data_IF_144685626193
#
_entry.id   IF_144685626193
#
_cell.length_a   1.000
_cell.length_b   1.000
_cell.length_c   1.000
_cell.angle_alpha   90.00
_cell.angle_beta   90.00
_cell.angle_gamma   90.00
#
_symmetry.space_group_name_H-M   'P 1'
#
loop_
_entity.id
_entity.type
_entity.pdbx_description
1 polymer ?
#
# COMPACT_ATOMS: atom_id res chain seq x y z
N UNK A 1 -10.57 -4.72 -22.97
CA UNK A 1 -9.97 -4.88 -21.92
C UNK A 1 -9.63 -3.68 -20.91
N UNK A 2 -9.73 -3.58 -20.16
CA UNK A 2 -9.10 -2.81 -18.88
C UNK A 2 -8.24 -3.80 -18.19
N UNK A 3 -7.16 -3.05 -17.95
CA UNK A 3 -5.90 -3.16 -17.13
C UNK A 3 -6.40 -3.55 -15.49
N UNK A 4 -6.44 -4.58 -15.12
CA UNK A 4 -7.03 -5.12 -14.12
C UNK A 4 -5.58 -4.72 -12.84
N UNK A 5 -5.85 -4.05 -12.13
CA UNK A 5 -4.73 -3.84 -10.84
C UNK A 5 -5.02 -3.75 -9.47
N UNK A 6 -4.56 -4.54 -8.91
CA UNK A 6 -4.59 -4.63 -7.65
C UNK A 6 -3.80 -3.53 -6.84
N UNK A 7 -4.40 -2.95 -6.11
CA UNK A 7 -3.89 -1.95 -4.73
C UNK A 7 -3.58 -2.89 -3.56
N UNK A 8 -2.48 -2.92 -3.01
CA UNK A 8 -2.37 -3.65 -1.79
C UNK A 8 -1.50 -2.48 -0.84
N UNK A 9 -2.40 -2.21 0.12
CA UNK A 9 -2.01 -1.47 1.35
C UNK A 9 -1.38 -1.64 2.80
N UNK A 10 -0.44 -0.92 3.25
CA UNK A 10 -0.02 -1.58 4.55
C UNK A 10 1.10 -0.06 5.25
N UNK A 11 0.72 -0.26 6.54
CA UNK A 11 1.82 0.19 7.32
C UNK A 11 3.59 -0.20 7.02
N UNK A 12 3.54 -1.42 6.76
CA UNK A 12 4.63 -2.52 7.05
C UNK A 12 5.82 -2.21 7.69
N UNK A 13 5.98 -2.14 8.72
CA UNK A 13 6.34 -1.68 9.79
C UNK A 13 6.93 -3.18 10.83
N UNK A 14 7.44 -4.05 10.54
CA UNK A 14 8.45 -4.43 9.45
C UNK A 14 7.59 -4.61 8.10
N UNK A 15 7.68 -5.04 7.50
CA UNK A 15 7.08 -6.06 5.98
C UNK A 15 7.82 -7.37 5.98
N UNK A 16 6.79 -8.30 6.06
CA UNK A 16 7.46 -9.28 6.39
C UNK A 16 6.45 -10.35 5.48
N UNK A 17 6.69 -12.14 5.80
CA UNK A 17 6.78 -12.99 4.83
C UNK A 17 4.58 -12.92 4.19
N UNK A 18 3.86 -12.52 5.43
CA UNK A 18 2.42 -12.51 4.92
C UNK A 18 2.31 -11.59 4.05
N UNK A 19 2.84 -10.37 4.09
CA UNK A 19 2.77 -9.71 3.09
C UNK A 19 3.34 -9.51 1.80
N UNK A 20 4.33 -10.06 1.59
CA UNK A 20 4.97 -10.51 0.28
C UNK A 20 3.82 -11.78 -0.22
N UNK A 21 3.97 -12.46 0.44
CA UNK A 21 2.85 -13.99 0.15
C UNK A 21 1.70 -13.33 -0.54
N UNK A 22 0.72 -12.30 -0.24
CA UNK A 22 -0.55 -11.27 -0.68
C UNK A 22 -0.31 -10.49 -2.02
N UNK A 23 0.94 -9.85 -2.03
CA UNK A 23 1.45 -9.14 -3.08
C UNK A 23 1.97 -10.30 -4.25
N UNK A 24 2.48 -11.42 -3.83
CA UNK A 24 2.59 -12.46 -5.07
C UNK A 24 1.27 -13.31 -5.51
N UNK A 25 0.50 -13.50 -4.63
CA UNK A 25 -0.79 -14.22 -5.02
C UNK A 25 -1.67 -12.98 -5.89
N UNK A 26 -1.83 -11.45 -5.43
CA UNK A 26 -2.22 -10.60 -6.28
C UNK A 26 -1.66 -10.61 -7.57
N UNK A 27 -0.29 -11.28 -7.96
CA UNK A 27 0.42 -10.64 -9.05
C UNK A 27 0.19 -12.35 -9.96
N UNK A 28 -0.82 -13.20 -9.45
CA UNK A 28 -1.25 -14.75 -10.17
C UNK A 28 -2.45 -14.47 -10.59
N UNK A 29 -3.30 -13.39 -10.33
CA UNK A 29 -4.35 -12.98 -10.92
C UNK A 29 -4.94 -11.65 -11.27
N UNK A 30 -4.21 -10.19 -11.41
CA UNK A 30 -4.01 -8.98 -11.74
C UNK A 30 -3.00 -8.83 -12.61
N UNK A 31 -2.79 -8.10 -13.80
CA UNK A 31 -2.10 -7.43 -14.63
C UNK A 31 -0.70 -6.75 -13.56
N UNK A 32 -1.20 -6.20 -13.28
CA UNK A 32 0.24 -5.67 -12.13
C UNK A 32 -0.64 -5.44 -11.03
N UNK A 33 0.45 -5.00 -9.60
CA UNK A 33 0.05 -4.97 -8.51
C UNK A 33 0.75 -3.64 -8.02
N UNK A 34 -0.03 -2.61 -7.28
CA UNK A 34 0.30 -1.07 -6.74
C UNK A 34 0.41 -1.67 -5.26
N UNK A 35 1.57 -1.63 -4.38
CA UNK A 35 1.51 -1.23 -3.12
C UNK A 35 2.05 0.16 -2.83
N UNK A 36 1.20 0.14 -1.83
CA UNK A 36 1.06 1.67 -1.11
C UNK A 36 1.46 1.26 0.41
N UNK A 37 2.83 1.70 0.92
CA UNK A 37 3.61 2.22 2.16
C UNK A 37 2.98 3.51 2.76
N UNK A 38 1.72 3.25 3.75
CA UNK A 38 1.02 4.44 4.39
C UNK A 38 1.98 4.72 5.90
N UNK A 39 1.57 5.83 6.02
CA UNK A 39 1.88 6.43 7.80
C UNK A 39 2.05 7.90 7.80
N UNK A 40 2.36 8.36 9.32
CA UNK A 40 1.85 9.58 9.73
C UNK A 40 3.52 9.35 10.92
N UNK A 41 3.30 11.10 10.84
CA UNK A 41 4.16 11.60 11.77
C UNK A 41 3.96 10.65 12.88
N UNK A 42 5.32 10.05 14.02
CA UNK A 42 4.26 9.69 15.18
C UNK A 42 3.77 8.35 15.21
N UNK A 43 3.80 7.78 14.01
CA UNK A 43 3.06 6.46 14.17
C UNK A 43 3.66 5.19 14.55
N UNK A 44 3.53 4.30 15.23
CA UNK A 44 4.01 2.87 15.95
C UNK A 44 5.34 2.72 15.47
N UNK A 45 5.18 2.78 13.66
CA UNK A 45 6.72 2.40 12.99
C UNK A 45 7.76 3.40 13.56
N UNK A 46 7.29 4.42 13.33
CA UNK A 46 8.14 5.63 13.69
C UNK A 46 8.16 5.58 15.23
N UNK A 47 7.72 4.69 16.34
CA UNK A 47 8.30 4.87 17.41
C UNK A 47 9.13 3.55 17.84
N UNK A 48 8.93 2.72 16.74
CA UNK A 48 10.32 1.45 16.58
C UNK A 48 11.04 1.69 15.87
N UNK A 49 11.66 3.03 15.64
CA UNK A 49 12.15 3.49 14.41
C UNK A 49 12.66 3.05 13.32
N UNK A 50 11.26 2.75 12.64
CA UNK A 50 11.24 2.32 11.06
C UNK A 50 9.96 3.72 10.75
N UNK A 51 10.77 4.64 10.52
CA UNK A 51 10.01 5.61 9.90
C UNK A 51 9.33 5.57 8.32
N UNK A 52 8.47 6.27 7.94
CA UNK A 52 7.77 5.82 6.53
C UNK A 52 8.86 5.77 5.66
N UNK A 53 9.59 6.62 5.78
CA UNK A 53 10.52 7.04 4.74
C UNK A 53 11.59 5.37 4.31
N UNK A 54 12.49 4.86 5.69
CA UNK A 54 12.63 3.29 5.90
C UNK A 54 11.59 2.39 5.42
N UNK A 55 10.38 2.57 5.90
CA UNK A 55 9.40 1.48 5.14
C UNK A 55 9.09 1.68 4.07
N UNK A 56 9.12 2.54 3.39
CA UNK A 56 8.67 2.72 1.79
C UNK A 56 10.75 2.32 1.44
N UNK A 57 11.35 2.41 1.65
CA UNK A 57 12.75 2.27 1.10
C UNK A 57 12.70 0.60 1.19
N UNK A 58 12.70 0.14 1.97
CA UNK A 58 12.73 -1.70 2.29
C UNK A 58 11.63 -2.33 1.19
N UNK A 59 10.69 -1.73 1.15
CA UNK A 59 9.69 -2.55 0.61
C UNK A 59 9.73 -2.16 -0.86
N UNK A 60 10.51 -1.06 -1.46
CA UNK A 60 11.09 -0.67 -2.70
C UNK A 60 12.04 -1.57 -2.93
N UNK A 61 13.41 -1.29 -2.21
CA UNK A 61 14.29 -2.81 -2.44
C UNK A 61 13.81 -3.91 -2.64
N UNK A 62 12.38 -4.56 -1.63
CA UNK A 62 12.29 -5.75 -2.09
C UNK A 62 11.43 -6.15 -3.11
N UNK A 63 10.99 -5.26 -3.90
CA UNK A 63 10.56 -5.04 -5.21
C UNK A 63 11.21 -4.89 -6.37
N UNK A 64 12.71 -4.53 -6.22
CA UNK A 64 13.27 -4.03 -7.50
C UNK A 64 13.28 -4.02 -8.50
N UNK A 65 13.21 -5.75 -8.54
CA UNK A 65 13.66 -6.37 -9.91
C UNK A 65 12.30 -6.86 -9.67
N UNK A 66 10.80 -6.42 -9.63
CA UNK A 66 9.86 -7.49 -9.83
C UNK A 66 8.86 -6.09 -10.96
N UNK A 67 8.72 -6.59 -11.76
CA UNK A 67 8.36 -5.45 -13.41
C UNK A 67 7.05 -5.42 -12.74
N UNK A 68 6.00 -5.64 -12.73
CA UNK A 68 4.55 -6.17 -11.87
C UNK A 68 4.26 -5.59 -10.84
N UNK A 69 5.58 -4.65 -10.16
CA UNK A 69 5.20 -4.28 -8.66
C UNK A 69 5.42 -2.90 -8.71
N UNK A 70 4.86 -2.08 -8.41
CA UNK A 70 4.60 -0.40 -8.44
C UNK A 70 4.61 -0.28 -6.58
N UNK A 71 6.08 0.42 -6.45
CA UNK A 71 5.61 0.70 -4.96
C UNK A 71 5.44 2.16 -5.05
N UNK A 72 4.65 2.94 -3.61
CA UNK A 72 4.29 4.02 -3.51
C UNK A 72 4.19 4.55 -2.12
N UNK A 73 4.08 5.55 -1.49
CA UNK A 73 4.45 5.97 -0.46
C UNK A 73 3.60 7.09 -0.32
N UNK A 74 2.57 7.13 0.83
CA UNK A 74 1.16 7.97 1.22
C UNK A 74 1.93 8.31 1.94
N UNK A 75 1.79 9.95 2.68
CA UNK A 75 2.32 10.70 3.81
C UNK A 75 0.97 10.75 4.43
N UNK A 76 0.27 10.63 5.44
CA UNK A 76 -1.12 10.55 5.85
C UNK A 76 -1.08 11.51 7.21
N UNK A 77 -0.15 12.55 7.05
CA UNK A 77 -0.01 13.59 8.34
C UNK A 77 -0.87 14.48 8.46
N UNK A 78 -0.75 14.78 6.72
CA UNK A 78 -1.93 15.96 7.14
C UNK A 78 -3.51 15.58 6.73
N UNK A 79 -3.83 14.57 6.89
CA UNK A 79 -5.04 14.26 6.61
C UNK A 79 -6.04 13.84 8.08
N UNK A 80 -7.16 14.69 7.66
CA UNK A 80 -8.05 14.10 9.18
C UNK A 80 -8.42 12.68 9.61
N UNK A 81 -7.75 12.22 10.65
CA UNK A 81 -7.88 11.12 11.20
C UNK A 81 -9.48 10.06 10.68
N UNK A 82 -9.73 9.08 10.89
CA UNK A 82 -10.92 8.04 10.55
C UNK A 82 -11.74 8.44 11.77
N UNK A 83 -12.85 8.94 11.51
CA UNK A 83 -13.24 8.54 10.08
C UNK A 83 -13.53 10.05 8.81
N UNK A 84 -13.22 11.52 9.17
CA UNK A 84 -13.59 12.50 8.65
C UNK A 84 -12.53 12.71 7.62
N UNK A 85 -11.67 11.72 6.78
CA UNK A 85 -10.63 12.11 6.24
C UNK A 85 -10.82 11.06 4.54
N UNK A 86 -11.73 10.41 4.37
CA UNK A 86 -11.63 9.30 3.64
C UNK A 86 -11.56 9.79 2.55
N UNK A 87 -12.80 10.56 1.96
CA UNK A 87 -12.51 11.43 0.50
C UNK A 87 -11.40 12.14 0.21
N UNK A 88 -10.71 13.21 0.91
CA UNK A 88 -9.85 13.34 0.84
C UNK A 88 -7.92 12.83 0.82
N UNK A 89 -8.36 11.14 1.26
CA UNK A 89 -6.98 10.61 1.44
C UNK A 89 -7.53 9.48 -0.70
N UNK A 90 -8.62 9.26 0.10
CA UNK A 90 -8.79 8.07 -1.41
C UNK A 90 -8.41 9.07 -2.55
N UNK A 91 -8.54 10.26 -2.97
CA UNK A 91 -8.07 11.20 -3.92
C UNK A 91 -6.62 11.92 -4.01
N UNK A 92 -6.71 11.51 -2.84
CA UNK A 92 -4.81 11.45 -3.11
C UNK A 92 -3.86 10.16 -3.14
N UNK A 93 -4.96 9.74 -2.54
CA UNK A 93 -4.28 7.65 -3.32
C UNK A 93 -4.36 7.62 -4.74
N UNK A 94 -6.11 8.24 -5.40
CA UNK A 94 -5.89 7.82 -6.82
C UNK A 94 -4.70 8.37 -7.44
N UNK A 95 -4.82 10.27 -7.09
CA UNK A 95 -3.62 11.02 -7.41
C UNK A 95 -2.14 10.18 -7.65
N UNK A 96 -1.78 10.05 -6.59
CA UNK A 96 -0.76 9.19 -6.22
C UNK A 96 -0.22 7.72 -7.78
N UNK A 97 -1.33 7.11 -7.64
CA UNK A 97 -0.68 5.85 -7.99
C UNK A 97 -1.50 6.41 -9.50
N UNK A 98 -1.76 7.46 -10.04
CA UNK A 98 -2.08 7.59 -11.08
C UNK A 98 -3.30 7.22 -11.94
N UNK A 99 -4.19 6.92 -11.06
CA UNK A 99 -5.53 6.00 -11.91
C UNK A 99 -5.86 6.46 -12.90
N UNK A 100 -6.31 5.90 -14.08
CA UNK A 100 -6.99 6.02 -15.38
C UNK A 100 -8.13 4.89 -15.21
N UNK A 101 -9.37 5.61 -15.08
CA UNK A 101 -10.72 5.02 -15.21
C UNK A 101 -11.27 4.72 -16.17
N UNK A 102 -10.36 4.78 -17.48
CA UNK A 102 -11.05 4.90 -18.97
C UNK A 102 -10.09 3.03 -18.95
N UNK A 103 -8.90 3.33 -18.24
CA UNK A 103 -7.86 2.13 -19.06
C UNK A 103 -8.13 1.32 -17.36
N UNK A 104 -8.32 1.41 -16.45
CA UNK A 104 -7.23 0.38 -15.37
C UNK A 104 -9.06 0.13 -14.68
N UNK A 105 -8.82 -1.16 -14.11
CA UNK A 105 -9.86 -1.49 -13.15
C UNK A 105 -9.34 -1.53 -12.07
N UNK A 106 -9.64 -0.76 -10.68
CA UNK A 106 -8.53 -1.34 -9.22
C UNK A 106 -9.40 -2.00 -8.75
N UNK A 107 -9.05 -2.98 -8.10
CA UNK A 107 -9.03 -3.97 -6.94
C UNK A 107 -8.26 -3.61 -5.83
N UNK A 108 -9.25 -3.40 -4.64
CA UNK A 108 -8.41 -3.44 -3.65
C UNK A 108 -8.31 -4.34 -2.56
N UNK A 109 -7.33 -5.04 -2.24
CA UNK A 109 -6.60 -6.21 -1.39
C UNK A 109 -6.75 -5.99 0.17
N UNK A 110 -7.44 -5.35 0.53
CA UNK A 110 -6.65 -5.33 2.47
C UNK A 110 -6.85 -6.60 2.98
N UNK A 111 -5.24 -5.85 3.34
CA UNK A 111 -4.57 -7.06 4.64
C UNK A 111 -5.96 -7.45 5.85
N UNK A 112 -6.84 -7.95 5.44
CA UNK A 112 -7.23 -8.51 7.02
C UNK A 112 -6.29 -8.56 8.22
N UNK A 113 -5.63 -8.39 8.75
CA UNK A 113 -4.67 -8.44 9.96
C UNK A 113 -5.75 -9.15 10.47
N UNK A 114 -6.08 -10.64 10.81
CA UNK A 114 -6.57 -11.00 11.55
C UNK A 114 -5.95 -11.53 13.06
N UNK A 115 -5.42 -9.94 13.88
CA UNK A 115 -4.84 -10.67 15.28
C UNK A 115 -6.12 -11.17 16.19
N UNK A 116 -5.46 -12.80 15.91
CA UNK A 116 -6.08 -13.54 16.44
C UNK A 116 -5.78 -13.44 18.06
N UNK A 117 -6.46 -12.99 18.62
CA UNK A 117 -6.24 -12.70 20.28
C UNK A 117 -6.40 -14.52 20.42
N UNK A 118 -4.98 -14.79 20.69
CA UNK A 118 -5.28 -15.97 22.16
C UNK A 118 -6.04 -15.39 23.60
#
# INVERSE_FOLDING_TARGET
MKEKIAIVFGTFAPLHQGHIDLIQKAKRSYDKVRVVVSGYQGDRGQEVGLSLQKRFRYTRETFADDELTQVYKLDETSFPRYPLGWDKWLSALLELVSYDAEREELISLLVRLTIRKS
#
